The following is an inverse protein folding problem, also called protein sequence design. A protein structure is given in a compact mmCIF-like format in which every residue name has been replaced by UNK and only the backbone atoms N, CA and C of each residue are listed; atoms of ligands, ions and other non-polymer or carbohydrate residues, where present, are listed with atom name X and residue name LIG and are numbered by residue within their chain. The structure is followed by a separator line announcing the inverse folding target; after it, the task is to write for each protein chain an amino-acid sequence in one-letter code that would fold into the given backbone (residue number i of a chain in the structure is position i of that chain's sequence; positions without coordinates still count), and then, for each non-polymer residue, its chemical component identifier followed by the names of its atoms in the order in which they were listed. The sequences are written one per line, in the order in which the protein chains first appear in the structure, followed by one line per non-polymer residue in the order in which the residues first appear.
data_IF_848788812970
#
_entry.id   IF_848788812970
#
_cell.length_a   1.000
_cell.length_b   1.000
_cell.length_c   1.000
_cell.angle_alpha   90.00
_cell.angle_beta   90.00
_cell.angle_gamma   90.00
#
_symmetry.space_group_name_H-M   'P 1'
#
loop_
_entity.id
_entity.type
_entity.pdbx_description
1 polymer ?
#
# COMPACT_ATOMS: atom_id res chain seq x y z
N UNK A 1 -27.88 61.82 1.46
CA UNK A 1 -27.15 62.74 2.58
C UNK A 1 -27.84 61.81 3.83
N UNK A 2 -26.70 61.09 4.54
CA UNK A 2 -26.87 61.06 5.72
C UNK A 2 -25.36 60.36 6.33
N UNK A 3 -24.54 60.39 7.08
CA UNK A 3 -22.69 60.31 7.57
C UNK A 3 -22.44 59.05 7.91
N UNK A 4 -21.43 58.63 8.10
CA UNK A 4 -20.87 57.44 8.16
C UNK A 4 -20.34 57.42 9.52
N UNK A 5 -20.81 56.24 10.29
CA UNK A 5 -20.50 55.93 11.66
C UNK A 5 -19.29 54.93 12.19
N UNK A 6 -18.14 55.50 13.15
CA UNK A 6 -17.22 55.50 13.47
C UNK A 6 -16.61 53.57 13.84
N UNK A 7 -15.56 53.79 13.77
CA UNK A 7 -15.01 52.29 14.35
C UNK A 7 -14.99 52.27 15.50
N UNK A 8 -15.00 51.03 15.96
CA UNK A 8 -14.58 50.77 17.51
C UNK A 8 -13.95 49.61 17.89
N UNK A 9 -13.00 49.33 18.02
CA UNK A 9 -11.83 48.55 19.22
C UNK A 9 -12.21 47.01 18.57
N UNK A 10 -11.01 46.22 17.98
CA UNK A 10 -10.79 45.17 18.21
C UNK A 10 -9.45 45.18 19.46
N UNK A 11 -9.80 44.21 20.34
CA UNK A 11 -8.53 43.46 21.30
C UNK A 11 -7.22 42.38 20.51
N UNK A 12 -6.29 43.45 20.61
CA UNK A 12 -5.05 42.59 20.20
C UNK A 12 -5.01 41.33 20.70
N UNK A 13 -5.08 39.97 19.88
CA UNK A 13 -4.25 38.82 20.10
C UNK A 13 -3.43 38.39 19.78
N UNK A 14 -2.50 38.47 20.79
CA UNK A 14 -0.81 38.00 21.10
C UNK A 14 -0.18 37.04 19.87
N UNK A 15 0.81 37.28 19.32
CA UNK A 15 1.12 36.20 18.67
C UNK A 15 1.67 34.86 19.27
N UNK A 16 1.15 33.78 19.04
CA UNK A 16 1.63 32.70 19.71
C UNK A 16 2.59 32.16 19.04
N UNK A 17 3.92 32.03 19.39
CA UNK A 17 5.41 31.76 18.45
C UNK A 17 5.20 30.44 18.61
N UNK A 18 4.90 29.84 17.38
CA UNK A 18 5.41 28.16 17.99
C UNK A 18 7.10 28.33 17.77
N UNK A 19 7.94 27.45 18.71
CA UNK A 19 8.96 27.07 19.01
C UNK A 19 9.13 26.02 18.05
N UNK A 20 10.12 26.29 17.22
CA UNK A 20 10.68 25.21 16.58
C UNK A 20 12.03 24.64 17.30
N UNK A 21 12.19 23.65 17.26
CA UNK A 21 13.18 23.13 18.05
C UNK A 21 14.31 23.00 17.65
N UNK A 22 15.24 23.44 18.61
CA UNK A 22 16.79 23.81 18.99
C UNK A 22 17.83 22.25 18.61
N UNK A 23 18.43 22.09 18.03
CA UNK A 23 18.99 20.70 18.28
C UNK A 23 19.76 20.36 19.18
N UNK A 24 18.98 19.35 20.21
CA UNK A 24 19.10 18.91 21.47
C UNK A 24 18.19 18.76 22.92
N UNK A 25 18.30 17.17 22.77
CA UNK A 25 17.17 16.90 24.08
C UNK A 25 16.01 16.73 23.73
N UNK A 26 15.90 15.60 22.73
CA UNK A 26 13.96 15.38 22.60
C UNK A 26 13.60 14.44 24.19
N UNK A 27 12.81 14.92 24.73
CA UNK A 27 11.82 14.25 25.35
C UNK A 27 10.96 13.47 24.72
N UNK A 28 11.62 12.23 25.37
CA UNK A 28 10.70 10.49 24.88
C UNK A 28 8.94 10.69 25.05
N UNK A 29 8.68 10.68 23.61
CA UNK A 29 7.49 10.04 23.54
C UNK A 29 7.37 8.71 23.43
N UNK A 30 7.15 7.68 22.99
CA UNK A 30 7.11 6.51 22.68
C UNK A 30 7.39 6.47 21.59
N UNK A 31 8.63 6.24 21.15
CA UNK A 31 8.33 6.11 19.56
C UNK A 31 7.94 4.84 19.12
N UNK A 32 7.24 4.34 18.37
CA UNK A 32 7.23 2.89 17.62
C UNK A 32 8.50 2.78 16.96
N UNK A 33 9.23 1.12 17.51
CA UNK A 33 10.41 1.20 16.96
C UNK A 33 10.56 0.99 14.92
N UNK A 34 11.24 1.87 15.19
CA UNK A 34 12.03 1.47 13.33
C UNK A 34 12.87 -0.09 13.56
N UNK A 35 12.44 -0.99 12.98
CA UNK A 35 13.39 -2.15 13.45
C UNK A 35 13.21 -2.42 14.57
N UNK A 36 12.99 -3.11 15.25
CA UNK A 36 12.46 -4.42 16.42
C UNK A 36 11.95 -5.19 15.70
N UNK A 37 12.69 -6.19 14.60
CA UNK A 37 12.28 -7.21 14.69
C UNK A 37 11.83 -8.30 15.90
N UNK A 38 10.69 -8.82 16.14
CA UNK A 38 10.49 -9.58 17.02
C UNK A 38 11.08 -10.92 16.76
N UNK A 39 12.62 -10.58 16.63
CA UNK A 39 13.34 -12.18 17.12
C UNK A 39 12.72 -12.56 18.40
N UNK A 40 11.79 -13.02 18.63
CA UNK A 40 11.25 -14.06 19.70
C UNK A 40 12.54 -14.85 19.39
N UNK A 41 13.64 -15.34 19.96
CA UNK A 41 14.06 -16.49 20.09
C UNK A 41 13.61 -17.35 20.75
N UNK A 42 12.32 -18.16 19.61
CA UNK A 42 11.39 -19.06 20.38
C UNK A 42 12.68 -19.89 20.88
N UNK A 43 13.05 -20.87 21.84
CA UNK A 43 14.11 -21.92 22.03
C UNK A 43 13.40 -22.95 21.27
N UNK A 44 13.97 -23.69 20.56
CA UNK A 44 13.84 -24.26 19.40
C UNK A 44 13.83 -25.86 20.63
N UNK A 45 12.25 -25.37 21.49
CA UNK A 45 11.70 -26.39 21.87
C UNK A 45 11.26 -27.80 21.09
N UNK A 46 11.41 -28.83 20.36
CA UNK A 46 10.45 -29.20 19.91
C UNK A 46 9.65 -29.26 19.23
N UNK A 47 9.12 -28.50 18.35
CA UNK A 47 7.55 -28.25 17.93
C UNK A 47 7.12 -29.45 17.27
N UNK A 48 6.03 -30.09 17.01
CA UNK A 48 5.43 -31.21 16.37
C UNK A 48 5.50 -30.35 15.17
N UNK A 49 5.83 -30.77 14.35
CA UNK A 49 6.08 -31.09 12.87
C UNK A 49 4.68 -31.56 12.60
N UNK A 50 3.48 -31.36 12.83
CA UNK A 50 2.00 -31.90 12.19
C UNK A 50 2.57 -31.39 10.66
N UNK A 51 2.02 -32.41 9.76
CA UNK A 51 2.28 -32.24 8.49
C UNK A 51 2.03 -30.83 7.79
N UNK A 52 2.48 -30.62 7.00
CA UNK A 52 2.38 -29.48 6.21
C UNK A 52 0.77 -29.61 5.37
N UNK A 53 0.01 -28.25 5.84
CA UNK A 53 -1.38 -28.22 5.32
C UNK A 53 -1.19 -28.58 4.00
N UNK A 54 -2.68 -29.33 3.13
CA UNK A 54 -2.61 -29.01 2.05
C UNK A 54 -3.53 -28.05 1.80
N UNK A 55 -3.49 -27.79 0.39
CA UNK A 55 -3.97 -26.87 -0.39
C UNK A 55 -5.33 -26.22 0.23
N UNK A 56 -6.20 -27.59 0.01
CA UNK A 56 -7.90 -27.73 0.47
C UNK A 56 -8.22 -27.59 1.56
N UNK A 57 -7.36 -27.43 2.51
CA UNK A 57 -7.38 -27.47 3.86
C UNK A 57 -8.01 -25.49 4.25
N UNK A 58 -7.02 -25.17 3.20
CA UNK A 58 -8.00 -23.63 3.03
C UNK A 58 -9.11 -23.27 2.80
N UNK A 59 -9.28 -24.65 1.89
CA UNK A 59 -10.88 -24.24 1.19
C UNK A 59 -12.02 -24.45 2.09
N UNK A 60 -11.77 -25.82 2.88
CA UNK A 60 -12.48 -26.00 4.13
C UNK A 60 -12.47 -24.97 5.08
N UNK A 61 -12.18 -23.78 5.67
CA UNK A 61 -12.24 -22.91 6.17
C UNK A 61 -13.10 -22.15 6.27
N UNK A 62 -14.39 -22.67 7.04
CA UNK A 62 -15.44 -21.97 7.54
C UNK A 62 -16.02 -20.50 7.47
N UNK A 63 -16.57 -19.90 6.96
CA UNK A 63 -16.63 -18.55 6.41
C UNK A 63 -16.90 -17.43 7.79
N UNK A 64 -17.59 -18.33 9.10
CA UNK A 64 -17.19 -17.64 10.80
C UNK A 64 -16.13 -17.77 11.16
N UNK A 65 -15.23 -18.42 10.44
CA UNK A 65 -13.87 -18.49 10.97
C UNK A 65 -12.12 -17.86 9.97
N UNK A 66 -12.83 -17.32 8.93
CA UNK A 66 -12.12 -16.19 8.66
C UNK A 66 -11.92 -15.00 9.00
N UNK A 67 -12.31 -14.54 9.85
CA UNK A 67 -11.99 -13.31 10.65
C UNK A 67 -10.74 -13.51 11.63
N UNK A 68 -11.09 -14.92 12.15
CA UNK A 68 -9.87 -14.72 13.16
C UNK A 68 -8.69 -14.98 12.40
N UNK A 69 -8.45 -16.34 11.57
CA UNK A 69 -7.68 -16.52 10.46
C UNK A 69 -6.98 -15.50 10.39
N UNK A 70 -7.74 -14.00 9.23
CA UNK A 70 -6.92 -12.96 9.22
C UNK A 70 -6.52 -12.38 10.33
N UNK A 71 -7.38 -11.90 11.54
CA UNK A 71 -6.98 -11.96 12.60
C UNK A 71 -5.43 -12.17 12.87
N UNK A 72 -5.35 -13.40 13.13
CA UNK A 72 -3.94 -13.83 13.39
C UNK A 72 -2.95 -13.81 12.25
N UNK A 73 -3.15 -13.86 11.15
CA UNK A 73 -2.33 -13.71 9.87
C UNK A 73 -1.91 -12.13 9.88
N UNK A 74 -2.74 -11.13 10.32
CA UNK A 74 -2.28 -9.27 10.33
C UNK A 74 -1.41 -9.36 11.54
N UNK A 75 -2.28 -9.88 12.73
CA UNK A 75 -2.08 -9.25 13.67
C UNK A 75 -1.27 -10.25 15.10
N UNK A 76 -1.41 -11.86 14.66
CA UNK A 76 -0.84 -12.76 15.44
C UNK A 76 0.41 -12.60 15.77
N UNK A 77 1.26 -13.12 17.12
CA UNK A 77 0.42 -14.08 17.50
C UNK A 77 -0.76 -13.25 18.55
N UNK A 78 -1.59 -14.64 18.95
CA UNK A 78 -2.75 -13.99 19.85
C UNK A 78 -3.23 -14.56 20.57
N UNK A 79 -3.37 -14.62 22.12
CA UNK A 79 -3.88 -15.68 23.12
C UNK A 79 -5.43 -15.51 22.85
N UNK A 80 -6.11 -16.83 22.75
CA UNK A 80 -7.65 -16.73 22.91
C UNK A 80 -8.34 -15.99 23.25
N UNK A 81 -8.23 -15.60 24.52
CA UNK A 81 -8.77 -14.31 25.48
C UNK A 81 -8.82 -13.06 24.38
N UNK A 82 -7.53 -12.71 23.94
CA UNK A 82 -7.73 -11.53 23.44
C UNK A 82 -7.90 -11.65 21.76
N UNK A 83 -8.22 -12.55 20.97
CA UNK A 83 -8.92 -12.84 20.09
C UNK A 83 -10.67 -12.81 20.24
N UNK A 84 -10.70 -13.66 20.79
CA UNK A 84 -12.34 -13.50 21.86
C UNK A 84 -12.47 -12.08 22.21
N UNK A 85 -12.41 -11.11 22.70
CA UNK A 85 -12.52 -9.82 22.66
C UNK A 85 -12.29 -9.06 21.34
N UNK A 86 -11.38 -9.24 20.61
CA UNK A 86 -11.25 -8.54 19.25
C UNK A 86 -11.76 -8.44 18.32
N UNK A 87 -12.62 -9.89 17.88
CA UNK A 87 -13.89 -10.46 17.60
C UNK A 87 -15.37 -10.36 17.96
N UNK A 88 -15.48 -10.01 19.12
CA UNK A 88 -16.60 -9.82 19.27
C UNK A 88 -17.25 -11.50 19.67
N UNK A 89 -16.50 -12.64 19.92
CA UNK A 89 -16.85 -13.84 19.77
C UNK A 89 -16.70 -14.56 21.34
N UNK A 90 -17.42 -15.46 21.65
CA UNK A 90 -17.42 -16.37 23.36
C UNK A 90 -16.13 -17.27 22.73
N UNK A 91 -15.86 -17.15 24.29
CA UNK A 91 -14.47 -18.14 23.95
C UNK A 91 -15.21 -20.13 23.48
N UNK A 92 -16.30 -20.05 23.65
CA UNK A 92 -16.69 -21.70 23.28
C UNK A 92 -17.07 -21.67 21.87
N UNK A 93 -17.52 -20.54 21.27
CA UNK A 93 -17.29 -20.14 19.87
C UNK A 93 -15.78 -20.15 19.01
N UNK A 94 -14.54 -19.71 19.52
CA UNK A 94 -13.18 -19.09 19.36
C UNK A 94 -13.17 -20.66 19.29
N UNK A 95 -13.40 -21.50 21.13
CA UNK A 95 -12.23 -22.95 20.67
C UNK A 95 -12.97 -23.63 19.25
N UNK A 96 -14.23 -23.78 19.18
CA UNK A 96 -15.02 -24.76 18.19
C UNK A 96 -14.72 -23.83 16.71
N UNK A 97 -14.53 -22.91 16.31
CA UNK A 97 -13.83 -22.66 15.02
C UNK A 97 -12.06 -23.13 15.04
N UNK A 98 -12.08 -22.68 15.92
CA UNK A 98 -10.43 -23.01 15.88
C UNK A 98 -9.39 -23.80 15.95
N UNK A 99 -10.12 -25.04 16.91
CA UNK A 99 -9.99 -26.60 16.84
C UNK A 99 -10.03 -27.39 15.15
N UNK A 100 -10.62 -26.97 14.31
CA UNK A 100 -10.30 -27.58 13.18
C UNK A 100 -9.49 -27.13 12.60
N UNK A 101 -8.78 -26.00 12.79
CA UNK A 101 -7.96 -25.23 12.19
C UNK A 101 -6.64 -25.75 12.83
N UNK A 102 -6.39 -26.20 13.75
CA UNK A 102 -5.27 -26.15 14.63
C UNK A 102 -5.16 -28.47 14.38
N UNK A 103 -6.13 -28.86 14.00
CA UNK A 103 -5.89 -30.48 14.04
C UNK A 103 -5.60 -30.08 11.83
N UNK A 104 -6.20 -29.41 11.29
CA UNK A 104 -5.13 -29.28 9.58
C UNK A 104 -3.95 -28.32 10.23
N UNK A 105 -3.82 -28.15 10.87
CA UNK A 105 -2.07 -27.40 10.86
C UNK A 105 -1.91 -26.19 10.07
N UNK A 106 -3.30 -25.77 9.82
CA UNK A 106 -3.74 -23.76 9.61
C UNK A 106 -3.14 -23.22 10.41
N UNK A 107 -3.10 -23.46 11.63
CA UNK A 107 -3.18 -22.82 12.93
C UNK A 107 -2.01 -23.75 13.63
N UNK A 108 -0.80 -22.84 14.85
CA UNK A 108 -0.23 -23.68 15.80
C UNK A 108 -0.28 -23.00 16.82
N UNK A 109 -0.52 -23.54 18.11
CA UNK A 109 -0.23 -23.37 19.38
C UNK A 109 1.34 -23.02 19.24
N UNK A 110 1.89 -21.19 19.99
CA UNK A 110 3.07 -21.07 20.09
C UNK A 110 3.70 -21.43 21.31
N UNK A 111 4.79 -21.37 21.84
CA UNK A 111 5.24 -21.57 23.29
C UNK A 111 4.58 -20.70 24.04
N UNK A 112 4.48 -21.31 25.46
CA UNK A 112 3.55 -20.81 26.64
C UNK A 112 3.85 -19.45 26.96
N UNK A 113 3.26 -18.36 27.43
CA UNK A 113 3.29 -16.90 27.54
C UNK A 113 2.53 -17.13 28.43
N UNK A 114 2.65 -15.62 29.68
CA UNK A 114 1.89 -15.70 30.59
C UNK A 114 0.75 -14.65 29.86
N UNK A 115 -0.57 -14.18 30.38
CA UNK A 115 -1.21 -13.31 29.75
C UNK A 115 -1.14 -12.52 30.58
N UNK A 116 -1.49 -11.05 29.49
CA UNK A 116 -1.05 -9.88 29.92
C UNK A 116 -1.77 -9.54 31.13
N UNK A 117 -3.30 -9.88 30.57
CA UNK A 117 -4.52 -9.38 31.81
C UNK A 117 -4.43 -10.23 32.83
N UNK A 118 -4.52 -11.86 33.04
CA UNK A 118 -4.66 -12.59 33.86
C UNK A 118 -3.37 -12.78 34.61
N UNK A 119 -2.30 -12.85 34.13
CA UNK A 119 -1.40 -13.73 34.77
C UNK A 119 -1.35 -15.41 34.46
N UNK A 120 -2.41 -15.73 33.27
CA UNK A 120 -2.18 -17.23 33.86
C UNK A 120 -1.77 -18.03 32.08
N UNK A 121 -0.71 -19.04 32.33
CA UNK A 121 -0.13 -19.50 31.52
C UNK A 121 -0.70 -20.13 30.16
N UNK A 122 -0.82 -19.06 29.19
CA UNK A 122 -1.81 -19.21 27.76
C UNK A 122 -0.62 -19.93 26.68
N UNK A 123 -1.35 -20.47 25.54
CA UNK A 123 -0.57 -20.83 24.43
C UNK A 123 -1.09 -19.99 23.02
N UNK A 124 -0.77 -18.87 22.68
CA UNK A 124 -1.00 -17.81 21.33
C UNK A 124 -1.14 -19.16 20.24
N UNK A 125 -2.48 -18.16 19.98
CA UNK A 125 -2.81 -18.84 18.70
C UNK A 125 -1.99 -18.09 17.37
N UNK A 126 -1.23 -18.81 16.03
CA UNK A 126 -0.28 -18.23 15.22
C UNK A 126 -1.10 -18.93 13.66
N UNK A 127 -0.71 -18.33 12.79
CA UNK A 127 -0.79 -18.98 11.40
C UNK A 127 0.81 -19.69 11.11
N UNK A 128 1.01 -20.87 10.78
CA UNK A 128 2.70 -21.14 10.24
C UNK A 128 2.92 -20.31 8.81
N UNK A 129 3.46 -19.60 8.75
CA UNK A 129 3.87 -18.35 7.90
C UNK A 129 4.46 -18.96 6.85
N UNK A 130 5.65 -19.91 7.17
CA UNK A 130 6.22 -20.39 5.97
C UNK A 130 5.37 -21.75 5.33
N UNK A 131 4.30 -22.19 5.71
CA UNK A 131 3.69 -23.02 5.43
C UNK A 131 3.27 -23.16 3.77
N UNK A 132 3.28 -21.78 3.17
CA UNK A 132 2.59 -21.24 2.17
C UNK A 132 3.44 -20.48 1.53
N UNK A 133 3.77 -20.23 0.18
CA UNK A 133 4.68 -19.09 -0.53
C UNK A 133 3.38 -18.97 -1.78
N UNK A 134 3.79 -17.79 -2.41
CA UNK A 134 3.28 -16.60 -2.88
C UNK A 134 3.76 -16.01 -3.89
N UNK A 135 3.28 -15.82 -4.98
CA UNK A 135 3.71 -15.33 -6.24
C UNK A 135 3.31 -13.66 -6.42
N UNK A 136 4.19 -12.53 -6.12
CA UNK A 136 3.38 -11.15 -6.28
C UNK A 136 4.19 -10.67 -7.45
N UNK A 137 3.20 -9.88 -8.28
CA UNK A 137 3.75 -9.63 -9.79
C UNK A 137 3.47 -8.01 -9.47
N UNK A 138 4.56 -7.39 -10.24
CA UNK A 138 4.08 -6.18 -10.61
C UNK A 138 4.81 -5.81 -11.92
N UNK A 139 3.47 -5.60 -12.79
CA UNK A 139 3.82 -5.06 -14.55
C UNK A 139 3.58 -3.89 -14.53
N UNK A 140 4.86 -3.37 -15.06
CA UNK A 140 4.80 -1.61 -15.91
C UNK A 140 4.84 -1.96 -17.51
N UNK A 141 4.79 -0.99 -18.22
CA UNK A 141 4.76 -0.32 -19.41
C UNK A 141 6.51 -1.50 -19.81
N UNK A 142 7.04 -1.81 -19.14
CA UNK A 142 8.21 -2.41 -20.16
C UNK A 142 9.02 -3.67 -19.23
N UNK A 143 8.67 -3.74 -18.07
CA UNK A 143 9.26 -4.67 -16.90
C UNK A 143 8.20 -5.23 -16.02
N UNK A 144 8.73 -6.58 -15.88
CA UNK A 144 7.97 -7.76 -14.76
C UNK A 144 8.87 -7.58 -13.77
N UNK A 145 8.63 -7.12 -12.24
CA UNK A 145 9.24 -7.11 -11.26
C UNK A 145 8.18 -8.57 -10.17
N UNK A 146 9.05 -9.36 -9.75
CA UNK A 146 8.31 -10.59 -9.08
C UNK A 146 8.73 -10.84 -8.16
N UNK A 147 8.25 -10.90 -6.86
CA UNK A 147 8.70 -11.31 -5.56
C UNK A 147 7.82 -12.89 -5.41
N UNK A 148 8.36 -13.75 -4.38
CA UNK A 148 7.88 -15.00 -4.13
C UNK A 148 7.82 -14.44 -2.15
N UNK A 149 6.59 -14.45 -1.97
CA UNK A 149 6.44 -14.74 -0.19
C UNK A 149 5.94 -15.79 0.78
N UNK A 150 6.09 -15.43 1.58
CA UNK A 150 5.55 -16.26 2.96
C UNK A 150 4.39 -15.78 3.15
N UNK A 151 2.66 -16.38 3.50
CA UNK A 151 1.98 -15.72 4.32
C UNK A 151 1.85 -14.46 5.07
N UNK A 152 3.09 -13.90 5.71
CA UNK A 152 3.25 -12.85 5.99
C UNK A 152 4.20 -11.67 5.23
N UNK A 153 3.95 -12.13 4.07
CA UNK A 153 4.24 -11.05 2.75
C UNK A 153 6.12 -10.94 3.14
N UNK A 154 6.47 -11.50 4.02
CA UNK A 154 8.61 -11.70 3.90
C UNK A 154 8.95 -12.38 2.76
N UNK A 155 9.74 -11.49 1.93
CA UNK A 155 10.33 -12.17 0.59
C UNK A 155 10.97 -13.17 0.82
N UNK A 156 11.04 -14.12 0.16
CA UNK A 156 11.88 -15.31 0.05
C UNK A 156 12.79 -15.30 -1.41
N UNK A 157 12.47 -14.62 -2.23
CA UNK A 157 13.24 -14.20 -3.46
C UNK A 157 12.10 -13.54 -3.96
N UNK A 158 13.44 -12.52 -4.83
CA UNK A 158 13.00 -11.76 -5.79
C UNK A 158 13.71 -11.48 -7.04
N UNK A 159 13.30 -11.20 -8.40
CA UNK A 159 13.30 -10.82 -9.76
C UNK A 159 13.02 -9.85 -10.26
N UNK A 160 13.89 -9.06 -11.18
CA UNK A 160 13.22 -8.44 -11.97
C UNK A 160 13.77 -7.98 -13.99
N UNK A 161 12.66 -8.30 -14.93
CA UNK A 161 13.64 -8.47 -16.20
C UNK A 161 12.70 -7.70 -16.62
N UNK A 162 13.08 -7.66 -18.21
CA UNK A 162 12.37 -6.41 -19.31
C UNK A 162 11.37 -7.07 -19.69
N UNK A 163 10.09 -6.54 -19.95
CA UNK A 163 8.72 -7.58 -20.95
C UNK A 163 9.27 -7.52 -22.56
N UNK A 164 9.53 -8.73 -22.62
CA UNK A 164 9.67 -9.52 -24.71
C UNK A 164 8.43 -9.34 -25.07
N UNK A 165 7.37 -9.94 -24.79
CA UNK A 165 6.34 -9.62 -25.30
C UNK A 165 5.34 -8.97 -24.41
N UNK A 166 4.28 -8.22 -24.80
CA UNK A 166 3.34 -7.52 -24.02
C UNK A 166 1.92 -8.03 -24.77
N UNK A 167 1.93 -9.34 -25.11
CA UNK A 167 0.29 -9.53 -24.87
C UNK A 167 0.32 -10.04 -24.19
N UNK A 168 -1.13 -10.62 -23.95
CA UNK A 168 -1.02 -11.11 -22.13
C UNK A 168 -1.02 -12.68 -22.30
N UNK A 169 -0.81 -13.58 -23.09
CA UNK A 169 -0.30 -14.58 -23.37
C UNK A 169 1.32 -14.72 -22.91
N UNK A 170 2.36 -13.88 -24.00
CA UNK A 170 3.14 -13.82 -23.21
C UNK A 170 3.60 -13.16 -22.26
N UNK A 171 2.55 -12.07 -21.68
CA UNK A 171 3.09 -11.89 -20.16
C UNK A 171 2.99 -12.84 -19.33
N UNK A 172 1.80 -14.06 -19.81
CA UNK A 172 1.34 -15.28 -19.07
C UNK A 172 2.60 -15.72 -18.99
N UNK A 173 3.23 -16.35 -20.10
CA UNK A 173 4.43 -17.13 -20.51
C UNK A 173 5.27 -16.85 -19.57
N UNK A 174 5.78 -15.35 -20.17
CA UNK A 174 7.02 -14.79 -19.16
C UNK A 174 7.06 -14.91 -17.45
N UNK A 175 5.66 -14.78 -16.95
CA UNK A 175 5.39 -14.73 -15.49
C UNK A 175 5.58 -16.42 -15.02
N UNK A 176 5.43 -17.16 -15.69
CA UNK A 176 5.04 -19.04 -15.21
C UNK A 176 7.34 -19.57 -15.49
N UNK A 177 7.38 -18.80 -16.52
CA UNK A 177 8.95 -18.96 -16.36
C UNK A 177 9.94 -18.40 -15.60
N UNK A 178 9.15 -16.99 -15.10
CA UNK A 178 9.47 -16.69 -13.78
C UNK A 178 9.80 -17.30 -12.22
N UNK A 179 8.39 -17.81 -12.09
CA UNK A 179 7.98 -18.35 -11.45
C UNK A 179 8.78 -20.03 -10.62
N UNK A 180 8.94 -20.13 -12.19
CA UNK A 180 9.73 -21.41 -12.01
C UNK A 180 11.18 -21.48 -11.85
N UNK A 181 11.87 -20.31 -11.98
CA UNK A 181 13.18 -19.81 -11.95
C UNK A 181 13.37 -19.30 -10.50
N UNK A 182 11.97 -18.56 -9.75
CA UNK A 182 12.12 -18.09 -8.72
C UNK A 182 11.92 -19.47 -7.19
N UNK A 183 11.10 -20.20 -7.72
CA UNK A 183 10.65 -21.97 -7.23
C UNK A 183 12.18 -22.86 -7.31
N UNK A 184 13.16 -22.10 -8.00
CA UNK A 184 14.21 -22.91 -7.34
C UNK A 184 15.14 -22.35 -6.30
N UNK A 185 15.20 -21.06 -5.71
CA UNK A 185 15.50 -20.26 -5.13
C UNK A 185 14.80 -20.83 -3.84
N UNK A 186 13.48 -21.08 -4.06
CA UNK A 186 12.48 -20.63 -2.76
C UNK A 186 11.23 -21.77 -2.83
N UNK A 187 10.44 -21.56 -2.54
CA UNK A 187 9.42 -22.69 -2.45
C UNK A 187 8.34 -22.19 -3.53
N UNK A 188 7.67 -23.62 -4.01
CA UNK A 188 6.77 -23.14 -5.08
C UNK A 188 5.56 -22.54 -5.04
N UNK A 189 5.18 -21.35 -5.37
CA UNK A 189 3.77 -20.66 -5.15
C UNK A 189 2.85 -21.74 -5.00
N UNK A 190 1.71 -21.45 -3.97
CA UNK A 190 0.59 -21.84 -4.36
C UNK A 190 -0.40 -21.04 -4.83
N UNK A 191 -0.42 -20.33 -5.16
CA UNK A 191 -1.46 -18.67 -5.71
C UNK A 191 -0.36 -17.29 -6.28
N UNK A 192 -0.81 -16.97 -6.92
CA UNK A 192 -0.74 -15.77 -7.57
C UNK A 192 -0.99 -14.70 -7.76
N UNK A 193 -0.50 -13.20 -7.72
CA UNK A 193 -0.99 -11.80 -7.77
C UNK A 193 -0.69 -10.73 -8.30
N UNK A 194 -1.31 -10.40 -9.35
CA UNK A 194 -0.52 -9.43 -10.46
C UNK A 194 -1.17 -8.10 -10.07
N UNK A 195 -0.41 -6.99 -9.75
CA UNK A 195 -0.51 -5.28 -9.86
C UNK A 195 -0.35 -5.26 -10.76
N UNK A 196 -0.78 -4.42 -11.40
CA UNK A 196 -0.68 -3.42 -13.03
C UNK A 196 -1.95 -2.48 -13.22
N UNK A 197 -1.48 -1.29 -13.23
CA UNK A 197 -2.74 -0.07 -14.03
C UNK A 197 -3.45 -0.48 -14.16
N UNK A 198 -4.88 0.04 -14.33
CA UNK A 198 -6.13 -0.11 -15.44
C UNK A 198 -6.73 -1.01 -14.41
N UNK A 199 -8.09 -1.33 -14.89
CA UNK A 199 -9.25 -1.49 -14.55
C UNK A 199 -9.92 -3.01 -14.83
N UNK A 200 -10.45 -4.07 -13.73
CA UNK A 200 -11.28 -4.70 -13.77
C UNK A 200 -12.28 -4.13 -14.23
N UNK A 201 -13.37 -4.80 -15.37
CA UNK A 201 -14.65 -4.33 -16.00
C UNK A 201 -15.90 -4.84 -14.52
N UNK A 202 -16.83 -3.58 -14.09
CA UNK A 202 -17.57 -3.85 -12.64
C UNK A 202 -18.66 -5.45 -13.06
N UNK A 203 -18.58 -5.49 -14.47
CA UNK A 203 -18.98 -6.69 -14.36
C UNK A 203 -21.07 -6.29 -14.49
N UNK A 204 -21.09 -5.22 -15.60
CA UNK A 204 -22.81 -4.96 -15.90
C UNK A 204 -23.61 -6.60 -16.03
N UNK A 205 -22.63 -7.17 -16.96
CA UNK A 205 -23.22 -8.57 -17.25
C UNK A 205 -22.23 -9.89 -16.67
N UNK A 206 -22.76 -10.81 -16.53
CA UNK A 206 -21.64 -11.94 -15.89
C UNK A 206 -20.53 -12.25 -17.03
N UNK A 207 -21.07 -11.82 -18.58
CA UNK A 207 -19.62 -12.20 -19.48
C UNK A 207 -18.45 -11.16 -19.21
N UNK A 208 -18.78 -9.57 -18.40
CA UNK A 208 -17.97 -8.74 -18.89
C UNK A 208 -17.42 -9.24 -17.74
N UNK A 209 -17.62 -9.46 -16.46
CA UNK A 209 -16.88 -9.97 -14.93
C UNK A 209 -15.63 -10.33 -15.02
N UNK A 210 -14.73 -9.68 -14.38
CA UNK A 210 -13.60 -10.38 -14.66
C UNK A 210 -12.44 -10.14 -15.90
N UNK A 211 -13.00 -9.00 -16.82
CA UNK A 211 -12.18 -8.68 -18.10
C UNK A 211 -11.28 -7.19 -17.63
N UNK A 212 -9.90 -7.37 -17.66
CA UNK A 212 -8.98 -6.62 -17.70
C UNK A 212 -8.89 -5.54 -18.68
N UNK A 213 -8.87 -3.89 -18.55
CA UNK A 213 -8.45 -3.27 -19.29
C UNK A 213 -7.08 -2.54 -19.05
N UNK A 214 -5.83 -2.34 -19.63
CA UNK A 214 -4.70 -1.93 -19.22
C UNK A 214 -3.91 -1.06 -20.42
N UNK A 215 -4.62 0.10 -20.72
CA UNK A 215 -4.26 0.69 -21.62
C UNK A 215 -2.92 1.15 -22.02
N UNK A 216 -1.48 1.17 -20.90
CA UNK A 216 -0.24 1.02 -20.80
C UNK A 216 0.26 -0.20 -21.73
N UNK A 217 -0.39 -1.10 -21.90
CA UNK A 217 -0.09 -2.55 -22.89
C UNK A 217 -0.77 -2.66 -23.97
N UNK A 218 -1.72 -1.50 -24.29
CA UNK A 218 -2.59 -1.67 -25.50
C UNK A 218 -4.13 -2.48 -24.96
N UNK A 219 -4.05 -3.26 -24.04
CA UNK A 219 -4.75 -4.12 -23.74
C UNK A 219 -6.67 -3.52 -23.42
N UNK A 220 -7.08 -4.51 -24.09
CA UNK A 220 -8.99 -3.83 -23.63
C UNK A 220 -9.96 -5.20 -23.80
N UNK A 221 -10.40 -5.20 -22.47
CA UNK A 221 -11.74 -6.23 -21.92
C UNK A 221 -10.85 -7.65 -22.31
N UNK A 222 -9.38 -7.81 -21.68
CA UNK A 222 -8.54 -8.85 -22.18
C UNK A 222 -9.43 -10.24 -20.66
N UNK A 223 -9.66 -11.24 -20.86
CA UNK A 223 -9.91 -12.43 -19.66
C UNK A 223 -8.68 -12.51 -18.76
N UNK A 224 -7.44 -11.79 -18.35
CA UNK A 224 -6.54 -11.46 -17.93
C UNK A 224 -6.36 -12.94 -17.13
N UNK A 225 -6.94 -12.96 -15.70
CA UNK A 225 -7.34 -13.82 -14.84
C UNK A 225 -7.57 -15.35 -15.42
N UNK A 226 -7.95 -15.22 -16.75
CA UNK A 226 -7.94 -17.18 -17.20
C UNK A 226 -6.59 -16.73 -17.79
N UNK A 227 -6.13 -16.37 -18.58
CA UNK A 227 -4.61 -16.43 -19.08
C UNK A 227 -3.93 -16.65 -18.29
N UNK A 228 -3.77 -16.16 -16.86
CA UNK A 228 -2.72 -16.39 -16.00
C UNK A 228 -2.99 -17.86 -15.50
N UNK A 229 -4.48 -18.01 -15.07
CA UNK A 229 -4.55 -19.64 -14.66
C UNK A 229 -4.30 -20.54 -15.34
N UNK A 230 -4.55 -20.45 -16.82
CA UNK A 230 -4.15 -21.45 -17.37
C UNK A 230 -2.72 -21.69 -17.91
N UNK A 231 -1.94 -20.61 -18.16
CA UNK A 231 0.08 -20.34 -18.11
C UNK A 231 0.21 -21.10 -16.98
N UNK A 232 -0.18 -19.97 -15.59
CA UNK A 232 0.77 -20.78 -14.50
C UNK A 232 0.25 -21.85 -13.42
N UNK A 233 -0.55 -22.28 -13.48
CA UNK A 233 -1.09 -23.92 -13.24
C UNK A 233 -1.33 -23.53 -11.89
N UNK A 234 -1.67 -22.35 -11.36
CA UNK A 234 -2.04 -22.26 -10.01
C UNK A 234 -2.90 -20.66 -10.02
N UNK A 235 -3.72 -20.76 -9.21
CA UNK A 235 -4.97 -19.57 -9.02
C UNK A 235 -4.33 -18.48 -8.75
N UNK A 236 -4.55 -17.71 -9.45
CA UNK A 236 -4.20 -16.06 -10.35
C UNK A 236 -5.20 -15.12 -10.07
N UNK A 237 -4.92 -13.80 -9.52
CA UNK A 237 -5.88 -12.86 -9.28
C UNK A 237 -5.02 -11.27 -10.04
N UNK A 238 -6.01 -10.73 -10.06
CA UNK A 238 -5.38 -9.65 -10.89
C UNK A 238 -5.43 -8.42 -9.97
N UNK A 239 -5.29 -7.22 -9.84
CA UNK A 239 -5.34 -6.15 -9.33
C UNK A 239 -5.13 -5.00 -9.47
N UNK A 240 -5.58 -4.06 -9.44
CA UNK A 240 -5.37 -2.26 -9.35
C UNK A 240 -4.02 -2.24 -8.81
N UNK A 241 -2.79 -1.92 -8.89
CA UNK A 241 -1.75 -1.75 -8.40
C UNK A 241 -1.68 -1.03 -6.93
N UNK A 242 -2.46 0.18 -7.16
CA UNK A 242 -2.42 0.82 -5.99
C UNK A 242 -3.22 0.58 -4.95
N UNK A 243 -4.36 -0.22 -5.31
CA UNK A 243 -5.44 -1.10 -4.13
C UNK A 243 -4.40 -2.18 -3.83
N UNK A 244 -3.63 -2.87 -4.87
CA UNK A 244 -2.86 -4.11 -4.22
C UNK A 244 -1.42 -3.58 -2.65
N UNK A 245 -1.08 -2.40 -3.51
CA UNK A 245 -0.26 -1.83 -2.66
C UNK A 245 -0.83 -1.02 -1.31
N UNK A 246 -1.93 -0.75 -1.58
CA UNK A 246 -2.81 0.35 -0.25
C UNK A 246 -2.92 -1.34 0.53
N UNK A 247 -3.23 -2.25 0.33
CA UNK A 247 -3.85 -3.37 0.73
C UNK A 247 -2.60 -4.36 1.68
N UNK A 248 -1.26 -4.12 0.49
CA UNK A 248 0.09 -4.52 1.20
C UNK A 248 0.14 -3.92 2.52
N UNK A 249 0.38 -2.74 2.83
CA UNK A 249 0.68 -1.44 3.42
C UNK A 249 -0.79 -1.71 4.30
N UNK A 250 -1.61 -2.25 4.24
CA UNK A 250 -2.28 -2.20 5.37
C UNK A 250 -2.36 -3.25 6.41
N UNK A 251 -2.09 -4.77 5.86
CA UNK A 251 -1.90 -5.75 6.39
C UNK A 251 -0.51 -6.22 6.86
N UNK A 252 0.57 -5.69 6.10
CA UNK A 252 2.42 -5.80 6.20
C UNK A 252 3.05 -4.71 6.66
N UNK A 253 2.57 -3.76 6.18
CA UNK A 253 3.65 -2.46 6.13
C UNK A 253 3.04 -1.05 7.24
N UNK A 254 3.49 0.12 6.66
CA UNK A 254 3.15 1.68 7.66
C UNK A 254 1.55 1.45 7.92
N UNK A 255 0.68 0.92 7.11
CA UNK A 255 -0.43 1.14 7.50
C UNK A 255 -1.29 0.09 8.50
N UNK A 256 -0.62 -0.75 8.65
CA UNK A 256 -0.85 -1.73 9.81
C UNK A 256 -1.99 -1.56 11.03
N UNK A 257 -2.99 -1.94 11.19
CA UNK A 257 -3.13 -1.27 12.79
C UNK A 257 -4.26 0.17 12.09
N UNK A 258 -4.33 0.53 11.63
CA UNK A 258 -4.73 1.50 10.62
C UNK A 258 -6.47 1.40 9.99
N UNK A 259 -7.51 1.93 10.96
CA UNK A 259 -8.72 2.05 10.24
C UNK A 259 -9.00 2.60 9.38
N UNK A 260 -8.23 3.93 8.96
CA UNK A 260 -9.07 4.99 8.70
C UNK A 260 -7.59 5.88 7.32
N UNK A 261 -6.92 5.85 6.27
CA UNK A 261 -6.07 6.16 5.65
C UNK A 261 -6.16 6.33 4.20
N UNK A 262 -5.41 7.25 3.59
CA UNK A 262 -5.67 7.40 2.31
C UNK A 262 -4.18 6.94 1.70
N UNK A 263 -4.01 6.69 0.66
CA UNK A 263 -2.78 5.77 -0.42
C UNK A 263 -2.73 6.81 -1.21
N UNK A 264 -1.97 7.83 -1.60
CA UNK A 264 -1.90 8.76 -2.91
C UNK A 264 -0.40 8.20 -3.24
N UNK A 265 -0.01 7.75 -4.77
CA UNK A 265 0.99 7.60 -5.72
C UNK A 265 1.67 8.61 -6.69
N UNK A 266 2.67 8.95 -6.70
CA UNK A 266 3.19 10.05 -7.29
C UNK A 266 4.78 9.35 -8.37
N UNK A 267 4.53 8.48 -9.97
CA UNK A 267 5.46 8.15 -10.66
C UNK A 267 4.73 8.58 -11.80
N UNK A 268 4.95 7.50 -12.76
CA UNK A 268 4.85 7.44 -13.78
C UNK A 268 3.37 8.05 -14.36
N UNK A 269 2.22 7.80 -13.65
CA UNK A 269 1.07 8.64 -13.11
C UNK A 269 0.81 8.94 -11.88
N UNK A 270 -0.69 9.36 -11.25
CA UNK A 270 -0.85 9.76 -9.92
C UNK A 270 -1.98 8.61 -9.72
N UNK A 271 -1.79 7.51 -8.47
CA UNK A 271 -3.08 6.54 -8.09
C UNK A 271 -3.39 6.98 -7.17
N UNK A 272 -5.11 6.54 -6.45
CA UNK A 272 -5.38 6.71 -5.24
C UNK A 272 -6.38 5.56 -4.46
N UNK A 273 -5.81 5.82 -3.79
CA UNK A 273 -6.71 4.67 -2.66
C UNK A 273 -7.13 5.23 -0.97
N UNK A 274 -8.68 4.86 -0.70
CA UNK A 274 -8.99 4.94 0.45
C UNK A 274 -9.61 3.74 1.06
N UNK A 275 -8.45 3.69 2.42
CA UNK A 275 -9.57 3.04 3.52
C UNK A 275 -10.01 3.74 4.31
N UNK A 276 -11.41 2.62 4.76
CA UNK A 276 -12.64 3.38 5.77
C UNK A 276 -12.56 2.83 6.27
N UNK A 277 -12.69 2.59 8.02
CA UNK A 277 -13.09 1.82 8.73
C UNK A 277 -12.65 0.45 8.48
N UNK A 278 -11.62 0.17 8.04
CA UNK A 278 -10.64 -1.32 7.76
C UNK A 278 -10.97 -1.58 6.55
N UNK A 279 -11.83 -1.41 5.36
CA UNK A 279 -11.84 -1.12 4.46
C UNK A 279 -11.32 -0.71 3.04
N UNK A 280 -10.93 -1.08 2.06
CA UNK A 280 -10.36 -0.14 1.00
C UNK A 280 -11.36 0.27 0.01
N UNK A 281 -12.05 0.99 -0.34
CA UNK A 281 -13.24 1.71 -1.18
C UNK A 281 -12.66 1.24 -2.37
N UNK A 282 -13.39 0.56 -3.41
CA UNK A 282 -13.60 0.18 -4.18
C UNK A 282 -13.63 1.71 -5.29
N UNK A 283 -12.47 1.87 -5.89
CA UNK A 283 -12.44 3.07 -7.25
C UNK A 283 -12.41 2.60 -8.51
N UNK A 284 -13.01 3.45 -9.99
CA UNK A 284 -13.03 2.97 -10.85
C UNK A 284 -11.47 3.53 -11.00
N UNK A 285 -10.94 2.73 -12.47
CA UNK A 285 -10.15 3.60 -13.28
C UNK A 285 -10.16 5.32 -13.30
N UNK A 286 -10.98 5.52 -13.84
CA UNK A 286 -11.64 6.83 -14.19
C UNK A 286 -11.66 7.79 -12.87
N UNK A 287 -11.96 7.46 -11.60
CA UNK A 287 -12.23 8.16 -10.22
C UNK A 287 -10.75 8.19 -9.99
N UNK A 288 -9.64 7.40 -10.49
CA UNK A 288 -8.28 7.77 -10.28
C UNK A 288 -7.35 8.66 -10.58
N UNK A 289 -8.13 8.60 -12.76
CA UNK A 289 -7.21 9.50 -13.27
C UNK A 289 -7.70 10.59 -13.11
N UNK A 290 -9.06 10.63 -12.56
CA UNK A 290 -10.26 12.13 -12.47
C UNK A 290 -8.94 12.90 -11.21
N UNK A 291 -8.86 11.97 -10.23
CA UNK A 291 -8.47 12.32 -9.07
C UNK A 291 -6.77 13.00 -9.27
N UNK A 292 -5.82 12.20 -10.19
CA UNK A 292 -4.55 12.53 -10.56
C UNK A 292 -4.50 14.06 -11.51
N UNK A 293 -5.93 14.24 -12.27
CA UNK A 293 -5.95 15.30 -12.96
C UNK A 293 -6.78 17.05 -12.29
N UNK A 294 -7.17 16.41 -11.17
CA UNK A 294 -8.07 17.11 -9.49
C UNK A 294 -6.98 18.45 -10.20
N UNK A 295 -7.84 20.00 -10.09
CA UNK A 295 -6.54 21.20 -10.38
C UNK A 295 -6.51 22.11 -8.87
N UNK A 296 -5.15 21.62 -8.24
CA UNK A 296 -4.52 22.28 -7.30
C UNK A 296 -4.20 24.07 -7.86
N UNK A 297 -4.01 24.04 -8.62
CA UNK A 297 -3.93 25.82 -8.89
C UNK A 297 -4.30 26.03 -10.62
N UNK A 298 -5.09 26.74 -11.34
CA UNK A 298 -5.32 26.80 -12.35
C UNK A 298 -4.55 27.58 -13.05
N UNK A 299 -3.29 28.30 -12.02
CA UNK A 299 -2.69 29.33 -12.65
C UNK A 299 -1.08 28.30 -12.78
N UNK A 300 -1.14 26.73 -12.54
CA UNK A 300 -0.42 26.58 -12.28
C UNK A 300 0.61 25.82 -13.69
N UNK A 301 1.42 25.18 -13.63
CA UNK A 301 2.06 24.18 -14.90
C UNK A 301 1.16 23.16 -15.81
N UNK A 302 1.61 22.77 -16.78
CA UNK A 302 0.68 21.98 -17.82
C UNK A 302 1.06 20.33 -17.49
N UNK A 303 0.46 20.13 -17.10
CA UNK A 303 0.99 18.37 -17.32
C UNK A 303 1.00 17.59 -18.73
N UNK A 304 1.69 16.28 -18.65
CA UNK A 304 1.73 15.77 -20.22
C UNK A 304 0.41 15.41 -21.26
N UNK A 305 -0.84 15.52 -20.06
CA UNK A 305 -2.11 15.50 -20.99
C UNK A 305 -2.60 16.43 -21.04
N UNK A 306 -1.65 17.82 -20.98
CA UNK A 306 -2.29 19.18 -21.96
C UNK A 306 -3.18 19.93 -20.39
N UNK A 307 -3.70 19.26 -19.65
CA UNK A 307 -4.28 20.03 -18.49
C UNK A 307 -3.47 21.21 -17.76
N UNK A 308 -3.47 22.31 -17.47
CA UNK A 308 -3.24 23.06 -16.51
C UNK A 308 -3.22 22.71 -14.88
N UNK A 309 -2.71 23.11 -13.98
CA UNK A 309 -2.41 22.77 -12.39
C UNK A 309 -3.04 21.87 -12.06
N UNK A 310 -3.13 20.70 -12.59
CA UNK A 310 -3.12 19.30 -11.96
C UNK A 310 -3.03 18.79 -11.40
N UNK A 311 -2.57 17.75 -10.17
CA UNK A 311 -2.16 16.86 -9.53
C UNK A 311 -0.86 16.41 -10.06
N UNK A 312 -1.15 16.14 -11.45
CA UNK A 312 -0.18 15.61 -12.00
C UNK A 312 1.11 16.12 -12.59
N UNK A 313 0.57 17.55 -13.10
CA UNK A 313 1.53 18.33 -13.48
C UNK A 313 2.70 18.86 -12.50
N UNK A 314 2.05 18.42 -11.30
CA UNK A 314 3.00 18.45 -10.10
C UNK A 314 4.53 17.58 -9.45
N UNK A 315 3.53 16.58 -9.56
CA UNK A 315 3.78 15.37 -8.87
C UNK A 315 4.02 14.03 -9.97
N UNK A 316 3.42 14.05 -11.32
CA UNK A 316 4.13 12.81 -12.37
C UNK A 316 5.74 12.81 -12.63
N UNK A 317 6.22 12.00 -12.53
CA UNK A 317 7.73 12.01 -13.22
C UNK A 317 7.90 12.48 -14.31
N UNK A 318 6.87 12.41 -15.18
CA UNK A 318 7.02 12.97 -16.46
C UNK A 318 7.24 14.61 -16.29
N UNK A 319 6.23 14.88 -15.55
CA UNK A 319 5.87 16.24 -15.53
C UNK A 319 7.09 17.20 -14.92
N UNK A 320 7.76 16.53 -13.60
CA UNK A 320 8.89 16.76 -13.38
C UNK A 320 10.42 16.38 -14.22
N UNK A 321 10.45 15.79 -14.62
CA UNK A 321 11.45 15.58 -15.41
C UNK A 321 11.37 16.43 -16.41
N UNK A 322 10.43 16.88 -17.02
CA UNK A 322 9.96 17.34 -18.45
C UNK A 322 10.49 19.03 -17.89
N UNK A 323 10.26 19.40 -16.58
CA UNK A 323 10.53 20.96 -15.87
C UNK A 323 11.74 20.84 -16.17
N UNK A 324 12.57 19.97 -15.39
CA UNK A 324 13.69 20.14 -14.92
C UNK A 324 14.68 19.46 -16.57
N UNK A 325 14.24 18.91 -17.30
CA UNK A 325 15.14 18.81 -18.92
C UNK A 325 15.12 20.19 -19.58
N UNK A 326 13.64 20.51 -19.49
CA UNK A 326 13.67 22.24 -20.27
C UNK A 326 14.79 23.44 -19.45
N UNK A 327 14.90 23.13 -18.12
CA UNK A 327 15.69 24.30 -16.78
C UNK A 327 17.01 23.96 -17.24
N UNK A 328 17.30 22.75 -17.31
CA UNK A 328 18.61 22.19 -17.09
C UNK A 328 19.23 21.82 -18.45
N UNK A 329 18.53 22.21 -19.67
CA UNK A 329 18.72 21.98 -21.30
C UNK A 329 19.88 20.67 -21.47
N UNK A 330 18.92 19.27 -20.35
CA UNK A 330 18.89 18.29 -21.07
C UNK A 330 18.61 17.30 -20.03
N UNK A 331 18.43 15.90 -20.23
CA UNK A 331 17.65 14.70 -19.31
C UNK A 331 18.38 14.51 -17.91
N UNK A 332 17.46 14.05 -17.20
CA UNK A 332 18.11 14.18 -15.69
C UNK A 332 16.85 13.12 -15.26
N UNK A 333 17.64 12.33 -14.23
CA UNK A 333 16.69 11.41 -13.29
C UNK A 333 15.77 11.94 -12.44
N UNK A 334 15.01 11.56 -11.39
CA UNK A 334 14.29 12.04 -10.20
C UNK A 334 14.78 12.26 -9.28
N UNK A 335 16.23 11.45 -8.97
CA UNK A 335 17.32 11.40 -8.05
C UNK A 335 18.14 12.01 -8.40
N UNK A 336 18.72 12.81 -9.63
CA UNK A 336 19.43 13.71 -9.51
C UNK A 336 18.39 15.08 -9.17
N UNK A 337 17.53 15.33 -9.89
CA UNK A 337 16.23 16.47 -9.60
C UNK A 337 16.46 16.40 -7.75
N UNK A 338 16.25 15.87 -6.85
CA UNK A 338 16.21 15.49 -5.87
C UNK A 338 17.13 15.77 -4.92
N UNK A 339 18.93 15.46 -5.81
CA UNK A 339 20.09 15.55 -5.46
C UNK A 339 20.64 16.88 -5.49
N UNK A 340 20.12 17.65 -6.76
CA UNK A 340 20.32 18.86 -6.78
C UNK A 340 19.53 19.68 -6.01
N UNK A 341 18.37 19.79 -5.78
CA UNK A 341 17.55 20.76 -5.27
C UNK A 341 18.44 20.92 -3.80
N UNK A 342 18.84 19.39 -3.14
CA UNK A 342 19.06 19.28 -2.08
C UNK A 342 20.54 20.64 -1.60
N UNK A 343 21.20 20.53 -3.34
CA UNK A 343 22.46 20.72 -3.26
C UNK A 343 22.26 22.76 -3.22
N UNK A 344 21.29 23.25 -3.48
CA UNK A 344 20.54 24.51 -3.51
C UNK A 344 20.72 24.88 -5.11
N UNK A 345 20.39 23.81 -6.06
CA UNK A 345 20.31 24.00 -7.42
C UNK A 345 18.96 24.86 -7.68
N UNK A 346 18.71 26.06 -8.66
CA UNK A 346 17.83 27.08 -8.56
C UNK A 346 16.29 25.94 -8.88
N UNK A 347 16.60 25.35 -10.19
CA UNK A 347 15.91 25.10 -10.93
C UNK A 347 15.26 23.63 -10.26
N UNK A 348 15.92 22.46 -9.99
CA UNK A 348 15.40 21.38 -8.96
C UNK A 348 14.81 21.96 -7.90
N UNK A 349 15.37 23.06 -7.19
CA UNK A 349 15.09 23.66 -6.05
C UNK A 349 13.54 24.18 -6.30
N UNK A 350 13.41 24.77 -6.92
CA UNK A 350 11.43 24.97 -7.41
C UNK A 350 10.91 24.12 -7.85
N UNK A 351 11.39 22.91 -8.72
CA UNK A 351 10.26 22.09 -8.70
C UNK A 351 10.13 21.14 -7.71
N UNK A 352 11.26 20.95 -6.46
CA UNK A 352 11.30 20.30 -5.73
C UNK A 352 10.26 21.10 -4.75
N UNK A 353 10.30 22.32 -4.81
CA UNK A 353 9.39 23.19 -3.52
C UNK A 353 7.51 23.21 -3.85
N UNK A 354 7.56 23.11 -5.39
CA UNK A 354 6.33 22.71 -5.78
C UNK A 354 5.54 21.27 -5.73
N UNK A 355 6.66 20.28 -5.64
CA UNK A 355 6.56 19.13 -5.46
C UNK A 355 5.60 19.11 -3.99
N UNK A 356 6.51 19.46 -2.99
CA UNK A 356 6.32 19.36 -1.50
C UNK A 356 5.05 20.22 -1.28
N UNK A 357 4.83 21.57 -1.76
CA UNK A 357 3.84 22.28 -1.42
C UNK A 357 2.47 21.69 -2.19
N UNK A 358 2.32 20.62 -3.32
CA UNK A 358 1.44 19.90 -4.07
C UNK A 358 0.88 18.99 -3.30
N UNK A 359 2.03 17.79 -2.62
CA UNK A 359 1.74 17.17 -1.78
C UNK A 359 0.71 17.61 -0.58
N UNK A 360 1.14 18.92 0.44
CA UNK A 360 0.29 19.19 1.23
C UNK A 360 -1.03 19.45 0.51
N UNK A 361 -0.85 20.00 -0.26
CA UNK A 361 -2.22 20.57 -0.84
C UNK A 361 -3.76 19.57 -1.11
N UNK A 362 -2.41 18.25 -1.78
CA UNK A 362 -3.58 17.15 -1.97
C UNK A 362 -3.90 16.46 -0.72
N UNK A 363 -3.01 15.91 0.34
CA UNK A 363 -3.24 15.52 1.95
C UNK A 363 -4.47 16.20 2.65
N UNK A 364 -4.51 18.12 2.16
CA UNK A 364 -5.35 18.84 2.91
C UNK A 364 -6.67 18.44 2.01
N UNK A 365 -7.22 18.06 0.96
CA UNK A 365 -7.81 17.78 -0.24
C UNK A 365 -8.73 16.83 0.26
N UNK A 366 -7.76 15.80 0.16
CA UNK A 366 -8.30 14.26 1.07
C UNK A 366 -9.00 14.12 2.21
N UNK A 367 -8.43 14.54 3.52
CA UNK A 367 -8.62 15.33 4.63
C UNK A 367 -9.97 15.65 4.84
N UNK A 368 -10.07 16.97 3.63
CA UNK A 368 -11.70 17.62 3.72
C UNK A 368 -12.78 16.75 3.23
N UNK A 369 -12.34 15.95 2.28
CA UNK A 369 -13.44 15.46 1.05
C UNK A 369 -13.70 13.62 2.11
N UNK A 370 -13.11 13.46 2.57
CA UNK A 370 -13.15 11.87 3.20
C UNK A 370 -12.62 12.04 4.42
N UNK A 371 -12.48 12.89 5.66
CA UNK A 371 -12.48 12.70 6.82
C UNK A 371 -11.80 11.79 6.99
N UNK A 372 -10.68 11.38 5.78
CA UNK A 372 -9.38 10.35 6.73
C UNK A 372 -8.03 11.70 6.64
N UNK A 373 -7.15 11.09 7.73
CA UNK A 373 -6.18 12.82 8.17
C UNK A 373 -4.97 11.59 8.21
N UNK A 374 -4.53 10.52 7.49
CA UNK A 374 -3.48 9.68 7.40
C UNK A 374 -3.00 9.69 6.17
N UNK A 375 -1.98 10.24 5.28
CA UNK A 375 -1.90 9.71 3.97
C UNK A 375 -0.82 9.33 3.82
N UNK A 376 -0.71 8.17 3.19
CA UNK A 376 0.36 7.13 2.61
C UNK A 376 1.11 8.25 1.24
N UNK A 377 2.38 8.33 1.25
CA UNK A 377 2.46 8.94 0.19
C UNK A 377 3.62 8.09 -0.75
N UNK A 378 3.65 7.43 -1.68
CA UNK A 378 4.30 6.39 -2.41
C UNK A 378 4.88 6.74 -3.86
N UNK A 379 5.81 6.05 -4.22
CA UNK A 379 6.27 6.35 -5.87
C UNK A 379 7.78 6.83 -6.13
N UNK A 380 7.83 6.94 -7.30
CA UNK A 380 9.17 7.24 -7.31
C UNK A 380 9.60 8.90 -7.33
N UNK A 381 8.36 9.55 -7.39
CA UNK A 381 9.07 11.51 -6.99
C UNK A 381 8.61 11.59 -5.36
N UNK A 382 8.96 10.44 -4.53
CA UNK A 382 8.86 10.63 -3.14
C UNK A 382 10.18 11.21 -2.82
N UNK A 383 11.26 10.75 -3.67
CA UNK A 383 12.84 11.95 -3.12
C UNK A 383 12.79 13.08 -3.32
N UNK A 384 11.76 13.50 -4.62
CA UNK A 384 11.47 15.25 -5.25
C UNK A 384 10.65 15.63 -4.31
N UNK A 385 9.85 15.08 -3.88
CA UNK A 385 8.88 15.58 -2.65
C UNK A 385 9.56 16.06 -1.24
N UNK A 386 10.05 14.67 -0.91
CA UNK A 386 11.14 15.15 0.33
C UNK A 386 12.04 16.04 0.50
N UNK A 387 12.46 16.65 -0.72
CA UNK A 387 13.79 17.69 -0.95
C UNK A 387 12.82 19.17 -1.09
N UNK A 388 11.70 18.83 -1.01
CA UNK A 388 10.68 20.01 -1.04
C UNK A 388 9.73 20.63 0.28
N UNK A 389 10.45 18.90 1.03
CA UNK A 389 9.47 19.16 2.73
C UNK A 389 8.94 20.15 3.04
N UNK A 390 9.82 21.28 3.58
CA UNK A 390 9.48 22.79 4.13
C UNK A 390 8.47 23.42 3.39
N UNK A 391 7.69 23.34 2.11
CA UNK A 391 6.93 23.51 1.72
C UNK A 391 5.27 22.91 1.71
N UNK A 392 5.31 21.51 2.52
CA UNK A 392 4.59 21.09 2.85
C UNK A 392 3.55 21.51 3.53
N UNK A 393 3.87 21.76 4.94
CA UNK A 393 3.14 22.83 5.64
C UNK A 393 2.13 24.24 5.15
N UNK A 394 2.83 24.59 4.35
CA UNK A 394 2.27 25.75 3.01
C UNK A 394 1.22 25.33 2.17
N UNK A 395 1.69 24.37 1.60
CA UNK A 395 -0.23 23.48 0.74
C UNK A 395 -1.20 23.11 1.75
N UNK A 396 -0.68 22.65 3.00
CA UNK A 396 -1.72 22.09 3.90
C UNK A 396 -2.40 23.44 4.37
N UNK A 397 -2.04 24.64 4.78
CA UNK A 397 -2.72 25.12 4.87
C UNK A 397 -3.49 26.18 4.42
N UNK A 398 -2.85 26.62 2.69
CA UNK A 398 -3.66 27.55 1.93
C UNK A 398 -5.14 26.48 1.35
N UNK A 399 -5.46 25.16 2.05
CA UNK A 399 -6.77 24.76 1.49
C UNK A 399 -7.87 25.21 2.83
N UNK A 400 -7.56 25.75 3.91
CA UNK A 400 -8.29 26.03 4.80
C UNK A 400 -8.83 24.70 5.39
N UNK A 401 -7.77 23.85 5.87
CA UNK A 401 -8.28 23.00 6.89
C UNK A 401 -8.27 23.01 8.41
N UNK A 402 -9.16 22.39 9.14
CA UNK A 402 -8.69 22.32 10.51
C UNK A 402 -8.66 21.61 11.26
N UNK A 403 -7.08 21.19 12.04
CA UNK A 403 -6.98 19.60 12.54
C UNK A 403 -5.47 19.61 11.70
N UNK A 404 -4.86 18.09 12.19
CA UNK A 404 -3.54 17.93 11.29
C UNK A 404 -3.83 16.70 10.85
N UNK A 405 -2.91 16.70 9.39
CA UNK A 405 -2.65 15.51 8.58
C UNK A 405 -1.71 15.22 8.53
N UNK A 406 -1.54 13.46 9.00
CA UNK A 406 -0.16 12.81 9.12
C UNK A 406 0.30 12.23 7.93
N UNK A 407 1.25 12.81 7.22
CA UNK A 407 1.68 12.49 5.83
C UNK A 407 2.88 11.21 6.44
N UNK A 408 2.61 10.19 5.89
CA UNK A 408 3.86 9.37 5.94
C UNK A 408 4.05 8.82 4.37
N UNK A 409 5.70 9.22 4.31
CA UNK A 409 6.61 8.58 3.03
C UNK A 409 6.66 7.69 3.19
N UNK A 410 6.52 6.68 1.94
CA UNK A 410 6.94 5.29 1.81
C UNK A 410 8.47 5.29 0.82
N UNK A 411 9.13 3.97 1.05
CA UNK A 411 10.16 3.75 0.52
C UNK A 411 9.25 3.35 -1.46
N UNK A 412 10.21 3.60 -2.08
CA UNK A 412 9.45 3.73 -3.64
C UNK A 412 10.45 2.24 -4.20
N UNK A 413 10.06 1.07 -3.79
CA UNK A 413 11.00 -0.21 -4.49
C UNK A 413 9.55 -0.74 -4.73
N UNK A 414 10.16 -1.41 -6.20
CA UNK A 414 9.49 -2.64 -6.98
C UNK A 414 9.08 -3.91 -6.23
N UNK A 415 9.74 -3.74 -5.37
CA UNK A 415 9.89 -4.85 -4.60
C UNK A 415 8.07 -4.74 -3.62
N UNK A 416 7.65 -3.34 -3.20
CA UNK A 416 6.54 -3.22 -2.38
C UNK A 416 5.45 -3.46 -3.28
N UNK A 417 5.13 -2.97 -4.72
CA UNK A 417 4.50 -3.32 -5.34
C UNK A 417 4.13 -4.58 -5.70
N UNK A 418 5.07 -5.33 -5.92
CA UNK A 418 5.27 -6.82 -6.30
C UNK A 418 4.91 -7.40 -4.79
N UNK A 419 4.95 -7.08 -4.02
CA UNK A 419 4.53 -7.68 -2.34
C UNK A 419 2.98 -6.96 -2.35
N UNK A 420 2.56 -6.06 -2.66
CA UNK A 420 1.19 -6.02 -2.84
C UNK A 420 0.42 -6.96 -3.65
N UNK A 421 0.62 -7.24 -4.80
CA UNK A 421 0.45 -9.03 -5.63
C UNK A 421 0.39 -9.84 -4.86
N UNK A 422 1.72 -9.90 -4.07
CA UNK A 422 1.43 -11.08 -2.73
C UNK A 422 0.88 -11.08 -2.33
N UNK A 423 -0.22 -9.89 -1.35
CA UNK A 423 -0.76 -9.66 -0.66
C UNK A 423 -2.51 -9.51 -1.04
N UNK A 424 -2.40 -10.04 -2.08
CA UNK A 424 -3.89 -9.88 -3.53
C UNK A 424 -4.00 -11.62 -3.09
N UNK A 425 -3.05 -12.72 -3.80
CA UNK A 425 -3.04 -14.09 -3.09
C UNK A 425 -3.24 -14.38 -2.21
N UNK A 426 -2.72 -13.73 -1.27
CA UNK A 426 -2.59 -14.50 0.08
C UNK A 426 -4.01 -14.25 0.31
N UNK A 427 -4.53 -13.36 0.56
CA UNK A 427 -6.00 -12.71 0.78
C UNK A 427 -7.21 -13.43 -0.22
N UNK A 428 -7.12 -13.73 -1.47
CA UNK A 428 -7.63 -14.60 -1.94
C UNK A 428 -7.82 -15.65 -1.74
N UNK A 429 -6.64 -16.36 -1.77
CA UNK A 429 -6.04 -17.99 -1.09
C UNK A 429 -6.99 -18.52 0.41
N UNK A 430 -6.52 -17.34 1.24
CA UNK A 430 -6.76 -17.36 2.53
C UNK A 430 -8.12 -16.94 3.18
N UNK A 431 -8.66 -16.13 2.61
CA UNK A 431 -9.91 -15.29 3.20
C UNK A 431 -11.32 -15.46 2.39
N UNK A 432 -10.61 -15.76 0.89
CA UNK A 432 -11.23 -16.27 -0.25
C UNK A 432 -13.04 -14.97 -0.43
N UNK A 433 -12.43 -13.82 -0.21
CA UNK A 433 -13.45 -12.55 0.25
C UNK A 433 -13.23 -12.60 -1.41
N UNK A 434 -14.39 -12.86 -2.21
CA UNK A 434 -14.12 -12.14 -3.57
C UNK A 434 -15.39 -10.97 -3.58
#
# INVERSE_FOLDING_TARGET
MFSPRRASGLPGRAASGVALPEPGRAGRRPGFPRGALYAARVHAGSEQRGGRPAVGDWEAVSRPARPIVKELLVNGPRTRTELARRLGLSNGSLTRLTKPLVESGLLVERGTVHDPVNGHPTRPLDVVADAYHFLGVKLTSDHMHAVVTDLRSEVAAERSEPLGDRTPEGVAAQARDLMDRLARDSAKPAAAGFALGGRASPGGDAAEAGLFDAPFLGWRRVSLESVLNAAMGIPCVVRNDVHALARGQHWFGEARGLTDFALATAGAGIGYAVCRDGRILETTEEDVVAFGHHILDPGGPMCPTGHRGCISAYLSTGALLSAAAYGLHRPVSPEEIARRARQGDVVCGDIARLAGWAVGAVAAGIANHTSVRTVLVAGESVDVILAGSRHIEQGLSERHFSGSVDILTLSSSSTDWSRGGAVEAIRAFVIRDG
#
